data_IF_168945788090
#
_entry.id   IF_168945788090
#
_cell.length_a   1.000
_cell.length_b   1.000
_cell.length_c   1.000
_cell.angle_alpha   90.00
_cell.angle_beta   90.00
_cell.angle_gamma   90.00
#
_symmetry.space_group_name_H-M   'P 1'
#
loop_
_entity.id
_entity.type
_entity.pdbx_description
1 polymer ?
#
# COMPACT_ATOMS: atom_id res chain seq x y z
N UNK A 1 -36.65 58.42 -22.97
CA UNK A 1 -37.95 59.65 -22.03
C UNK A 1 -39.54 58.70 -22.50
N UNK A 2 -40.06 58.76 -20.91
CA UNK A 2 -41.12 58.55 -21.38
C UNK A 2 -41.51 58.35 -19.25
N UNK A 3 -42.24 59.70 -19.33
CA UNK A 3 -43.00 59.53 -17.21
C UNK A 3 -43.79 58.51 -16.83
N UNK A 4 -43.34 58.05 -15.64
CA UNK A 4 -43.81 58.77 -13.96
C UNK A 4 -45.48 58.85 -13.90
N UNK A 5 -45.76 58.18 -12.82
CA UNK A 5 -46.79 58.59 -11.99
C UNK A 5 -47.97 57.77 -12.11
N UNK A 6 -48.78 57.19 -10.72
CA UNK A 6 -48.68 57.68 -9.43
C UNK A 6 -49.44 56.34 -8.69
N UNK A 7 -49.25 56.01 -7.53
CA UNK A 7 -50.06 56.09 -6.06
C UNK A 7 -51.01 55.21 -6.09
N UNK A 8 -51.43 54.80 -4.91
CA UNK A 8 -52.51 54.92 -3.75
C UNK A 8 -53.24 53.73 -3.52
N UNK A 9 -52.85 52.93 -2.02
CA UNK A 9 -54.18 52.26 -1.45
C UNK A 9 -53.74 52.21 0.05
N UNK A 10 -54.59 52.70 1.06
CA UNK A 10 -54.39 53.04 2.26
C UNK A 10 -54.33 52.39 3.22
N UNK A 11 -54.32 52.42 4.50
CA UNK A 11 -54.53 52.11 5.64
C UNK A 11 -54.68 51.43 6.54
N UNK A 12 -53.42 50.75 7.70
CA UNK A 12 -53.50 50.23 8.65
C UNK A 12 -54.97 50.12 9.68
N UNK A 13 -55.22 49.20 10.82
CA UNK A 13 -54.63 49.60 11.86
C UNK A 13 -54.31 48.11 12.84
N UNK A 14 -53.62 48.33 13.61
CA UNK A 14 -52.58 48.00 14.77
C UNK A 14 -53.68 46.80 15.68
N UNK A 15 -53.26 45.46 16.50
CA UNK A 15 -53.26 45.46 18.07
C UNK A 15 -51.85 45.42 18.98
N UNK A 16 -51.25 45.74 19.83
CA UNK A 16 -50.56 45.39 20.52
C UNK A 16 -50.86 44.30 21.62
N UNK A 17 -49.70 43.75 22.21
CA UNK A 17 -49.89 43.28 23.63
C UNK A 17 -48.35 43.23 23.88
N UNK A 18 -47.16 43.74 23.89
CA UNK A 18 -46.95 44.16 25.85
C UNK A 18 -46.59 42.45 26.38
N UNK A 19 -45.33 42.19 26.23
CA UNK A 19 -44.30 42.16 27.71
C UNK A 19 -44.14 40.96 28.69
N UNK A 20 -43.07 39.86 29.07
CA UNK A 20 -42.19 40.46 29.22
C UNK A 20 -41.81 39.32 30.08
N UNK A 21 -40.20 39.00 30.26
CA UNK A 21 -39.66 38.17 30.57
C UNK A 21 -39.73 36.88 31.47
N UNK A 22 -38.47 35.70 31.06
CA UNK A 22 -38.48 34.67 32.09
C UNK A 22 -37.87 33.73 31.61
N UNK A 23 -36.41 33.73 31.92
CA UNK A 23 -35.25 32.34 31.77
C UNK A 23 -35.76 30.94 32.01
N UNK A 24 -35.24 30.50 30.99
CA UNK A 24 -34.96 29.10 31.19
C UNK A 24 -34.10 28.47 30.16
N UNK A 25 -33.03 27.79 30.88
CA UNK A 25 -31.77 26.99 29.75
C UNK A 25 -31.92 25.59 29.26
N UNK A 26 -31.94 25.68 27.98
CA UNK A 26 -31.82 24.32 27.19
C UNK A 26 -31.16 24.42 25.95
N UNK A 27 -30.23 24.28 26.40
CA UNK A 27 -28.70 24.20 25.59
C UNK A 27 -28.53 22.59 24.62
N UNK A 28 -28.53 22.38 23.85
CA UNK A 28 -27.92 21.53 22.74
C UNK A 28 -28.61 21.07 22.11
N UNK A 29 -28.52 21.87 20.82
CA UNK A 29 -28.45 21.30 19.51
C UNK A 29 -27.83 21.95 18.24
N UNK A 30 -26.23 22.39 18.93
CA UNK A 30 -25.05 22.55 17.67
C UNK A 30 -24.93 21.67 17.32
N UNK A 31 -24.87 20.59 16.47
CA UNK A 31 -24.49 19.86 15.37
C UNK A 31 -23.24 20.35 15.19
N UNK A 32 -21.87 19.86 15.60
CA UNK A 32 -21.00 19.64 15.19
C UNK A 32 -20.24 18.96 14.37
N UNK A 33 -20.95 19.12 12.88
CA UNK A 33 -19.86 18.77 12.08
C UNK A 33 -18.78 19.07 12.22
N UNK A 34 -18.10 17.57 13.18
CA UNK A 34 -16.90 17.66 13.26
C UNK A 34 -15.81 18.95 11.86
N UNK A 35 -15.14 19.16 11.69
CA UNK A 35 -13.74 19.52 10.59
C UNK A 35 -13.11 18.24 10.64
N UNK A 36 -13.76 17.95 9.91
CA UNK A 36 -12.91 15.88 9.59
C UNK A 36 -11.63 16.43 8.42
N UNK A 37 -10.60 16.98 9.59
CA UNK A 37 -9.15 17.15 9.84
C UNK A 37 -8.80 15.86 9.08
N UNK A 38 -7.27 16.53 8.28
CA UNK A 38 -6.54 15.17 8.19
C UNK A 38 -6.29 14.16 9.35
N UNK A 39 -6.04 13.12 9.32
CA UNK A 39 -5.88 12.29 10.55
C UNK A 39 -4.68 11.38 9.82
N UNK A 40 -3.70 11.50 10.40
CA UNK A 40 -2.21 10.22 9.67
C UNK A 40 -2.36 9.07 10.46
N UNK A 41 -2.07 8.26 9.39
CA UNK A 41 -1.69 6.98 9.99
C UNK A 41 -0.86 6.33 10.58
N UNK A 42 -0.99 5.53 11.48
CA UNK A 42 -0.57 4.80 12.43
C UNK A 42 1.03 4.41 11.94
N UNK A 43 1.74 4.84 12.25
CA UNK A 43 3.00 3.95 12.09
C UNK A 43 3.47 2.40 12.71
N UNK A 44 2.73 2.77 13.89
CA UNK A 44 2.22 0.90 14.68
C UNK A 44 1.57 0.34 13.89
N UNK A 45 0.74 0.59 13.74
CA UNK A 45 -0.13 -0.32 12.51
C UNK A 45 0.91 -0.71 11.38
N UNK A 46 1.56 0.66 10.56
CA UNK A 46 2.41 0.35 9.73
C UNK A 46 4.17 -0.77 10.00
N UNK A 47 4.59 -0.75 10.96
CA UNK A 47 5.49 -1.30 11.70
C UNK A 47 4.97 -2.95 11.78
N UNK A 48 3.78 -2.94 12.52
CA UNK A 48 3.47 -4.24 12.32
C UNK A 48 2.97 -5.02 11.17
N UNK A 49 2.64 -4.64 10.41
CA UNK A 49 2.40 -5.21 8.93
C UNK A 49 3.41 -5.49 8.00
N UNK A 50 4.27 -4.55 8.10
CA UNK A 50 5.69 -4.53 7.39
C UNK A 50 6.49 -6.09 8.20
N UNK A 51 6.24 -5.87 9.29
CA UNK A 51 7.31 -6.95 10.00
C UNK A 51 6.79 -8.62 10.14
N UNK A 52 5.09 -8.39 10.16
CA UNK A 52 4.35 -9.91 10.01
C UNK A 52 4.88 -10.19 8.73
N UNK A 53 4.63 -9.27 7.61
CA UNK A 53 4.96 -10.06 6.20
C UNK A 53 6.19 -10.39 5.92
N UNK A 54 7.08 -9.45 6.02
CA UNK A 54 8.33 -10.14 6.35
C UNK A 54 9.05 -10.85 6.65
N UNK A 55 8.36 -11.39 8.18
CA UNK A 55 8.65 -12.50 8.88
C UNK A 55 7.91 -13.72 8.33
N UNK A 56 6.94 -13.98 7.81
CA UNK A 56 5.90 -14.95 6.90
C UNK A 56 6.72 -15.31 5.60
N UNK A 57 7.31 -14.45 5.29
CA UNK A 57 8.10 -14.59 3.85
C UNK A 57 9.63 -15.16 4.44
N UNK A 58 9.95 -14.37 5.44
CA UNK A 58 11.37 -15.48 5.42
C UNK A 58 11.72 -16.62 6.46
N UNK A 59 10.20 -16.67 7.25
CA UNK A 59 10.04 -18.25 7.32
C UNK A 59 9.50 -19.02 6.58
N UNK A 60 8.57 -18.85 5.45
CA UNK A 60 8.50 -19.17 4.02
C UNK A 60 9.83 -19.73 3.42
N UNK A 61 10.63 -18.79 3.27
CA UNK A 61 11.90 -19.15 2.62
C UNK A 61 13.01 -20.16 3.02
N UNK A 62 13.10 -19.71 4.75
CA UNK A 62 13.64 -20.78 5.17
C UNK A 62 13.22 -22.09 4.91
N UNK A 63 11.87 -22.76 5.23
CA UNK A 63 11.05 -24.02 5.43
C UNK A 63 11.31 -24.35 3.62
N UNK A 64 11.00 -23.32 2.69
CA UNK A 64 11.87 -24.04 1.76
C UNK A 64 13.16 -24.28 1.27
N UNK A 65 14.25 -23.40 1.93
CA UNK A 65 15.11 -24.29 1.54
C UNK A 65 15.43 -25.22 2.09
N UNK A 66 15.25 -25.65 3.74
CA UNK A 66 15.26 -26.98 4.41
C UNK A 66 14.61 -28.04 3.54
N UNK A 67 13.62 -28.04 2.81
CA UNK A 67 12.79 -29.07 2.65
C UNK A 67 12.77 -29.59 0.91
N UNK A 68 13.37 -28.19 0.33
CA UNK A 68 13.23 -28.39 -1.27
C UNK A 68 15.27 -28.83 -1.48
N UNK A 69 15.48 -27.89 -0.33
CA UNK A 69 16.92 -28.36 -0.65
C UNK A 69 17.95 -29.65 0.08
N UNK A 70 16.68 -30.17 0.54
CA UNK A 70 17.68 -31.11 1.80
C UNK A 70 17.71 -32.64 1.05
N UNK A 71 18.60 -33.50 2.16
CA UNK A 71 19.25 -34.81 1.59
C UNK A 71 17.94 -35.69 0.87
N UNK A 72 16.59 -35.96 1.61
CA UNK A 72 15.56 -36.16 1.22
C UNK A 72 15.70 -35.93 -0.30
N UNK A 73 16.03 -34.41 -0.93
CA UNK A 73 15.32 -34.16 -2.49
C UNK A 73 16.95 -34.93 -3.03
N UNK A 74 17.78 -34.90 -2.62
CA UNK A 74 19.19 -35.32 -3.57
C UNK A 74 19.03 -36.91 -3.68
N UNK A 75 18.15 -38.01 -3.05
CA UNK A 75 17.46 -39.09 -3.11
C UNK A 75 16.90 -39.20 -4.52
N UNK A 76 15.33 -37.81 -4.09
CA UNK A 76 14.30 -38.15 -5.32
C UNK A 76 14.60 -37.78 -6.40
N UNK A 77 14.55 -38.30 -7.30
CA UNK A 77 15.01 -38.09 -8.84
C UNK A 77 14.16 -36.63 -9.11
N UNK A 78 14.43 -35.60 -8.85
CA UNK A 78 14.36 -34.49 -9.71
C UNK A 78 12.47 -33.56 -9.51
N UNK A 79 11.52 -34.68 -9.44
CA UNK A 79 10.41 -34.26 -9.71
C UNK A 79 9.70 -32.88 -8.60
N UNK A 80 9.92 -31.66 -8.88
CA UNK A 80 8.88 -30.60 -8.12
C UNK A 80 7.40 -30.92 -7.62
N UNK A 81 7.87 -30.56 -6.25
CA UNK A 81 6.51 -30.75 -5.47
C UNK A 81 5.41 -30.65 -6.05
N UNK A 82 4.57 -30.86 -7.01
CA UNK A 82 3.50 -30.74 -7.48
C UNK A 82 2.20 -30.68 -6.45
N UNK A 83 1.32 -29.34 -6.32
CA UNK A 83 0.62 -28.99 -5.56
C UNK A 83 -0.55 -29.31 -6.62
N UNK A 84 -0.66 -28.65 -7.37
CA UNK A 84 -1.97 -28.94 -8.80
C UNK A 84 -0.84 -29.80 -9.86
N UNK A 85 -1.36 -30.38 -10.23
CA UNK A 85 -1.20 -30.79 -11.61
C UNK A 85 -1.11 -30.29 -12.56
N UNK A 86 -0.18 -30.13 -13.37
CA UNK A 86 -0.48 -29.53 -14.80
C UNK A 86 -0.14 -27.68 -14.12
N UNK A 87 -0.44 -27.23 -13.34
CA UNK A 87 -0.40 -25.82 -12.64
C UNK A 87 0.54 -25.58 -11.67
N UNK A 88 0.80 -25.73 -10.86
CA UNK A 88 1.47 -24.99 -9.46
C UNK A 88 2.41 -26.66 -8.68
N UNK A 89 3.29 -26.30 -8.50
CA UNK A 89 4.87 -26.36 -7.79
C UNK A 89 5.59 -25.93 -7.24
N UNK A 90 6.00 -26.57 -5.75
CA UNK A 90 7.15 -26.19 -5.14
C UNK A 90 8.73 -26.39 -5.84
N UNK A 91 9.53 -25.89 -5.97
CA UNK A 91 10.60 -26.14 -6.22
C UNK A 91 11.58 -24.74 -6.63
N UNK A 92 12.98 -24.92 -5.64
CA UNK A 92 14.11 -24.25 -5.10
C UNK A 92 14.62 -23.79 -6.09
N UNK A 93 14.28 -22.46 -6.25
CA UNK A 93 15.27 -21.05 -7.14
C UNK A 93 16.35 -19.92 -6.79
N UNK A 94 17.48 -19.94 -6.90
CA UNK A 94 18.52 -19.04 -6.37
C UNK A 94 18.01 -17.71 -7.42
N UNK A 95 17.27 -16.24 -6.87
CA UNK A 95 17.48 -15.81 -7.99
C UNK A 95 17.91 -14.64 -7.34
N UNK A 96 18.94 -14.26 -8.98
CA UNK A 96 20.18 -13.51 -8.81
C UNK A 96 19.62 -12.01 -9.64
N UNK A 97 19.05 -12.13 -9.66
CA UNK A 97 17.96 -11.08 -10.70
C UNK A 97 17.88 -11.08 -12.03
N UNK A 98 17.44 -12.11 -12.30
CA UNK A 98 17.51 -12.90 -13.68
C UNK A 98 16.66 -13.25 -15.04
N UNK A 99 15.18 -12.38 -13.90
CA UNK A 99 14.15 -12.13 -14.52
C UNK A 99 14.34 -10.95 -15.49
N UNK A 100 14.99 -10.43 -15.33
CA UNK A 100 15.63 -9.59 -16.42
C UNK A 100 16.23 -9.90 -17.72
N UNK A 101 16.34 -10.20 -18.54
CA UNK A 101 17.15 -11.01 -19.49
C UNK A 101 18.30 -9.98 -20.23
N UNK A 102 17.97 -8.71 -19.88
CA UNK A 102 18.97 -7.24 -20.09
C UNK A 102 20.00 -7.43 -18.48
N UNK A 103 19.57 -7.40 -17.59
CA UNK A 103 20.46 -7.57 -16.38
C UNK A 103 21.36 -8.62 -15.96
N UNK A 104 20.95 -10.28 -16.66
CA UNK A 104 21.51 -11.34 -16.43
C UNK A 104 22.67 -11.07 -16.73
N UNK A 105 22.56 -10.53 -17.78
CA UNK A 105 24.27 -10.33 -18.48
C UNK A 105 24.92 -9.61 -18.03
N UNK A 106 25.26 -8.71 -16.93
CA UNK A 106 25.67 -7.91 -15.96
C UNK A 106 26.80 -8.58 -15.00
N UNK A 107 27.94 -8.47 -15.29
CA UNK A 107 28.78 -8.93 -14.35
C UNK A 107 28.44 -8.59 -12.49
N UNK A 108 28.17 -10.03 -11.51
CA UNK A 108 27.73 -10.01 -10.55
C UNK A 108 28.23 -9.17 -9.85
N UNK A 109 28.88 -8.82 -9.87
CA UNK A 109 30.10 -7.08 -8.83
C UNK A 109 28.75 -6.01 -9.20
N UNK A 110 27.93 -6.21 -10.40
CA UNK A 110 27.13 -5.02 -10.25
C UNK A 110 26.12 -4.87 -10.35
N UNK A 111 25.32 -6.35 -10.85
CA UNK A 111 24.13 -6.88 -10.51
C UNK A 111 23.81 -6.80 -8.93
N UNK A 112 24.50 -7.35 -8.23
CA UNK A 112 24.25 -7.54 -7.05
C UNK A 112 24.27 -5.94 -6.11
N UNK A 113 24.67 -5.17 -6.00
CA UNK A 113 24.81 -3.98 -5.50
C UNK A 113 23.85 -2.84 -5.97
N UNK A 114 23.06 -2.79 -7.32
CA UNK A 114 22.01 -2.50 -7.89
C UNK A 114 20.36 -3.62 -7.32
N UNK A 115 20.56 -4.40 -7.01
CA UNK A 115 19.51 -5.15 -6.56
C UNK A 115 18.87 -4.07 -5.30
N UNK A 116 20.20 -4.52 -4.40
CA UNK A 116 20.61 -4.09 -2.83
C UNK A 116 19.83 -2.84 -2.78
N UNK A 117 20.57 -1.79 -3.69
CA UNK A 117 20.13 -0.17 -3.65
C UNK A 117 18.74 -0.11 -4.15
N UNK A 118 18.66 -0.34 -5.15
CA UNK A 118 16.75 -0.77 -5.26
C UNK A 118 15.59 -0.84 -4.82
N UNK A 119 16.16 -2.13 -3.85
CA UNK A 119 15.59 -2.57 -2.85
C UNK A 119 15.19 -1.55 -1.55
N UNK A 120 16.29 -1.27 -1.16
CA UNK A 120 16.51 -0.33 0.08
C UNK A 120 16.07 1.31 -0.10
N UNK A 121 15.93 1.86 -1.41
CA UNK A 121 15.26 2.84 -2.09
C UNK A 121 14.03 2.91 -2.24
N UNK A 122 13.28 1.48 -3.00
CA UNK A 122 12.17 1.56 -2.73
C UNK A 122 11.40 1.52 -1.23
N UNK A 123 12.37 0.94 -0.51
CA UNK A 123 11.68 1.02 1.40
C UNK A 123 11.92 2.40 2.17
N UNK A 124 12.84 3.15 1.51
CA UNK A 124 12.96 4.57 2.29
C UNK A 124 11.87 5.08 1.53
N UNK A 125 11.49 5.59 0.12
CA UNK A 125 10.50 5.96 -0.49
C UNK A 125 9.22 5.53 -0.16
N UNK A 126 8.46 4.20 0.44
CA UNK A 126 7.66 3.89 0.46
C UNK A 126 7.57 4.45 2.47
N UNK A 127 8.29 4.43 3.42
CA UNK A 127 8.51 4.85 4.88
C UNK A 127 7.99 6.30 4.23
N UNK A 128 8.78 7.18 3.31
CA UNK A 128 8.43 8.52 3.49
C UNK A 128 7.00 8.74 3.01
N UNK A 129 6.54 7.99 2.13
CA UNK A 129 5.15 8.49 1.51
C UNK A 129 4.19 8.11 3.04
N UNK A 130 4.34 7.08 3.63
CA UNK A 130 3.65 6.68 4.37
C UNK A 130 3.12 8.18 5.61
N UNK A 131 3.69 8.66 5.75
CA UNK A 131 4.00 9.93 6.67
C UNK A 131 2.71 10.74 6.16
N UNK A 132 2.12 10.98 4.81
CA UNK A 132 1.51 11.81 4.42
C UNK A 132 0.28 11.35 3.51
N UNK A 133 0.20 9.89 4.24
CA UNK A 133 -1.76 8.94 3.78
C UNK A 133 -2.41 9.49 4.39
N UNK A 134 -3.70 9.96 4.17
CA UNK A 134 -5.21 10.15 5.04
C UNK A 134 -4.90 8.71 5.81
N UNK A 135 -5.56 8.49 6.66
CA UNK A 135 -6.17 6.74 7.29
C UNK A 135 -7.35 6.86 6.89
N UNK A 136 -8.87 7.04 6.02
CA UNK A 136 -9.20 6.64 5.16
C UNK A 136 -9.18 6.19 4.34
N UNK A 137 -7.98 6.21 3.61
CA UNK A 137 -7.24 5.84 2.59
C UNK A 137 -6.80 4.68 2.89
N UNK A 138 -8.41 3.72 3.23
CA UNK A 138 -7.72 2.10 3.32
C UNK A 138 -6.47 1.53 2.46
N UNK A 139 -6.84 1.83 1.23
CA UNK A 139 -5.95 0.88 0.31
C UNK A 139 -4.56 1.75 0.10
N UNK A 140 -4.18 2.67 0.35
CA UNK A 140 -2.76 3.07 0.75
C UNK A 140 -2.18 2.40 1.96
N UNK A 141 -3.13 2.63 3.10
CA UNK A 141 -2.83 2.13 4.84
C UNK A 141 -2.78 1.00 4.77
N UNK A 142 -2.86 -0.30 4.09
CA UNK A 142 -2.57 -1.58 3.75
C UNK A 142 -1.59 -1.54 2.64
N UNK A 143 -1.71 -1.16 1.49
CA UNK A 143 -0.80 -1.09 0.32
C UNK A 143 0.76 -0.94 0.90
N UNK A 144 1.00 0.12 1.44
CA UNK A 144 2.96 0.52 1.75
C UNK A 144 3.05 -0.52 2.63
N UNK A 145 2.63 -0.88 3.95
CA UNK A 145 3.39 -2.04 4.78
C UNK A 145 3.61 -3.16 3.88
N UNK A 146 2.13 -3.53 3.31
CA UNK A 146 2.06 -4.73 2.37
C UNK A 146 3.70 -4.85 1.51
N UNK A 147 3.85 -3.99 0.72
CA UNK A 147 5.07 -3.90 -0.15
C UNK A 147 6.37 -3.23 0.82
N UNK A 148 6.19 -2.96 1.43
CA UNK A 148 7.35 -2.44 2.39
C UNK A 148 7.70 -3.83 2.84
N UNK A 149 7.08 -4.77 3.58
CA UNK A 149 7.86 -6.31 4.49
C UNK A 149 7.81 -7.39 2.89
N UNK A 150 7.34 -6.76 2.11
CA UNK A 150 8.01 -7.78 1.16
C UNK A 150 9.18 -7.46 0.49
N UNK A 151 9.79 -5.80 0.15
CA UNK A 151 10.66 -5.58 0.02
C UNK A 151 11.72 -5.52 0.95
N UNK A 152 11.52 -5.73 2.07
CA UNK A 152 12.40 -6.02 3.30
C UNK A 152 12.75 -7.47 3.36
N UNK A 153 11.87 -8.59 2.98
CA UNK A 153 12.10 -9.72 3.14
C UNK A 153 13.18 -10.18 1.97
N UNK A 154 12.60 -9.69 0.58
CA UNK A 154 13.55 -9.98 -0.04
C UNK A 154 14.87 -9.54 -0.53
N UNK A 155 15.54 -8.17 0.53
CA UNK A 155 15.55 -7.20 0.63
C UNK A 155 17.09 -7.94 1.75
N UNK A 156 16.70 -8.93 3.05
CA UNK A 156 17.38 -9.36 3.90
C UNK A 156 18.26 -10.71 3.14
N UNK A 157 17.35 -11.44 2.16
CA UNK A 157 18.16 -12.45 1.37
C UNK A 157 18.61 -12.02 0.57
N UNK A 158 18.94 -10.84 0.04
CA UNK A 158 20.29 -10.33 -0.74
C UNK A 158 21.38 -9.34 0.26
N UNK A 159 20.74 -9.33 1.32
CA UNK A 159 21.95 -9.07 2.32
C UNK A 159 22.86 -10.38 2.75
N UNK A 160 22.08 -11.43 3.20
CA UNK A 160 22.31 -12.56 3.54
C UNK A 160 23.13 -13.35 3.09
N UNK A 161 22.67 -13.38 1.37
CA UNK A 161 22.73 -14.58 0.53
C UNK A 161 23.63 -14.33 -0.62
N UNK A 162 22.98 -12.74 -1.03
CA UNK A 162 23.38 -12.34 -2.20
C UNK A 162 22.58 -12.57 -3.83
N UNK A 163 21.51 -13.37 -3.14
CA UNK A 163 20.54 -13.71 -4.00
C UNK A 163 19.61 -14.11 -3.33
N UNK A 164 18.18 -13.89 -3.45
CA UNK A 164 16.58 -14.21 -3.44
C UNK A 164 16.60 -15.98 -3.68
N UNK A 165 15.67 -16.18 -2.16
CA UNK A 165 14.89 -17.59 -2.62
C UNK A 165 13.64 -17.63 -3.05
N UNK A 166 13.23 -17.98 -4.05
CA UNK A 166 12.10 -18.11 -4.46
C UNK A 166 11.48 -19.48 -4.68
N UNK A 167 10.41 -20.04 -4.61
CA UNK A 167 10.01 -21.33 -4.35
C UNK A 167 9.03 -21.84 -4.96
N UNK A 168 7.98 -20.96 -5.25
CA UNK A 168 6.69 -21.01 -5.85
C UNK A 168 6.46 -20.73 -7.15
N UNK A 169 6.35 -22.18 -8.00
CA UNK A 169 6.42 -21.45 -9.40
C UNK A 169 4.78 -22.31 -10.20
N UNK A 170 4.50 -21.46 -10.92
CA UNK A 170 3.47 -21.64 -11.57
C UNK A 170 3.82 -21.75 -13.11
N UNK A 171 2.97 -22.77 -13.74
CA UNK A 171 3.09 -23.11 -15.10
C UNK A 171 1.79 -23.65 -15.82
N UNK A 172 1.56 -23.42 -17.14
CA UNK A 172 0.41 -24.14 -17.66
C UNK A 172 1.04 -24.93 -18.87
N UNK A 173 0.69 -26.54 -18.64
CA UNK A 173 0.70 -27.69 -19.64
C UNK A 173 -0.63 -27.33 -20.84
N UNK A 174 -0.20 -27.14 -21.89
CA UNK A 174 -1.16 -26.65 -23.35
C UNK A 174 -0.89 -28.14 -24.07
N UNK A 175 -1.01 -28.48 -25.13
CA UNK A 175 -0.83 -29.21 -25.89
C UNK A 175 0.72 -30.02 -25.94
N UNK A 176 0.86 -30.57 -25.01
CA UNK A 176 2.07 -30.98 -25.24
C UNK A 176 3.38 -29.93 -24.76
N UNK A 177 3.12 -28.74 -24.53
CA UNK A 177 3.99 -27.09 -24.29
C UNK A 177 3.71 -26.97 -22.84
N UNK A 178 5.38 -26.83 -22.27
CA UNK A 178 4.96 -26.50 -20.99
C UNK A 178 5.64 -24.69 -20.35
N UNK A 179 4.74 -24.19 -20.60
CA UNK A 179 4.80 -22.55 -20.39
C UNK A 179 5.12 -22.25 -18.99
N UNK A 180 6.11 -21.62 -18.83
CA UNK A 180 6.49 -21.69 -17.13
C UNK A 180 6.34 -20.07 -16.69
N UNK A 181 5.64 -19.47 -15.76
CA UNK A 181 5.86 -18.33 -14.98
C UNK A 181 7.00 -18.41 -14.77
N UNK A 182 7.88 -17.11 -14.28
CA UNK A 182 8.98 -16.88 -13.34
C UNK A 182 8.70 -17.00 -12.05
N UNK A 183 9.42 -17.63 -10.94
CA UNK A 183 9.53 -18.42 -9.68
C UNK A 183 9.77 -17.11 -9.01
N UNK A 184 8.72 -17.34 -8.21
CA UNK A 184 8.78 -15.88 -7.26
C UNK A 184 8.57 -16.98 -5.59
N UNK A 185 8.43 -15.97 -4.66
CA UNK A 185 8.26 -16.07 -3.28
C UNK A 185 6.73 -15.38 -2.95
N UNK A 186 7.20 -15.46 -1.38
CA UNK A 186 5.35 -15.11 -0.37
C UNK A 186 5.98 -12.92 -0.45
N UNK A 187 6.80 -12.51 -0.22
CA UNK A 187 7.21 -11.64 -0.63
C UNK A 187 7.00 -10.59 -2.02
N UNK A 188 7.29 -11.64 -2.81
CA UNK A 188 6.75 -11.09 -3.94
C UNK A 188 5.19 -10.71 -4.45
N UNK A 189 4.38 -11.97 -3.94
CA UNK A 189 3.01 -11.71 -3.73
C UNK A 189 2.44 -10.52 -2.69
N UNK A 190 3.46 -9.87 -1.44
CA UNK A 190 2.75 -8.84 -0.67
C UNK A 190 3.25 -7.65 -1.51
N UNK A 191 4.39 -7.72 -2.36
CA UNK A 191 4.75 -6.66 -3.49
C UNK A 191 3.67 -6.31 -4.23
N UNK A 192 3.08 -7.62 -4.74
CA UNK A 192 2.00 -7.45 -6.01
C UNK A 192 0.58 -6.77 -5.34
N UNK A 193 0.34 -7.70 -4.18
CA UNK A 193 -1.11 -7.11 -3.54
C UNK A 193 -1.14 -5.77 -3.10
N UNK A 194 0.61 -5.31 -2.59
CA UNK A 194 0.66 -4.07 -2.13
C UNK A 194 0.48 -2.92 -3.43
N UNK A 195 1.34 -3.29 -4.40
CA UNK A 195 1.41 -2.48 -5.29
C UNK A 195 -0.08 -2.42 -6.11
N UNK A 196 -1.14 -3.21 -5.93
CA UNK A 196 -2.34 -3.42 -6.73
C UNK A 196 -3.25 -2.60 -5.69
N UNK A 197 -3.16 -2.54 -4.39
CA UNK A 197 -4.24 -1.67 -4.01
C UNK A 197 -3.58 -0.12 -3.72
N UNK A 198 -2.17 0.28 -4.10
CA UNK A 198 -1.87 1.67 -3.97
C UNK A 198 -2.62 1.64 -5.91
N UNK A 199 -2.47 1.07 -6.35
CA UNK A 199 -2.85 1.53 -7.57
C UNK A 199 -4.29 1.96 -7.77
N UNK A 200 -5.20 1.05 -6.93
CA UNK A 200 -6.81 1.27 -6.86
C UNK A 200 -6.82 2.30 -5.77
N UNK A 201 -6.08 2.55 -5.08
CA UNK A 201 -6.05 4.15 -4.17
C UNK A 201 -6.32 5.19 -5.44
N UNK A 202 -4.89 5.16 -6.17
CA UNK A 202 -4.83 6.31 -7.31
C UNK A 202 -6.39 6.34 -8.61
N UNK A 203 -6.93 5.25 -8.72
CA UNK A 203 -7.92 4.95 -9.73
C UNK A 203 -9.29 5.49 -8.91
N UNK A 204 -9.28 5.23 -7.75
CA UNK A 204 -10.49 5.37 -6.86
C UNK A 204 -10.85 7.25 -6.57
N UNK A 205 -9.86 7.91 -6.23
CA UNK A 205 -9.70 9.60 -6.54
C UNK A 205 -10.15 9.81 -4.81
N UNK A 206 -9.47 8.74 -4.04
CA UNK A 206 -9.58 9.09 -2.61
C UNK A 206 -8.25 10.11 -2.01
N UNK A 207 -7.37 9.97 -3.12
CA UNK A 207 -6.09 10.82 -2.49
C UNK A 207 -6.20 12.14 -2.67
N UNK A 208 -6.70 12.89 -1.36
CA UNK A 208 -6.08 14.05 -0.65
C UNK A 208 -4.88 13.84 -0.09
N UNK A 209 -3.62 14.28 -0.93
CA UNK A 209 -2.57 14.16 -1.06
C UNK A 209 -2.77 15.82 -0.09
N UNK A 210 -2.60 15.88 1.18
CA UNK A 210 -2.88 17.31 1.78
C UNK A 210 -1.80 18.14 1.96
N UNK A 211 -1.56 19.36 1.13
CA UNK A 211 -0.34 20.09 1.03
C UNK A 211 -0.50 20.65 3.28
N UNK A 212 0.68 20.71 3.69
CA UNK A 212 0.95 21.21 4.77
C UNK A 212 0.33 22.56 4.61
N UNK A 213 -0.64 22.79 5.57
CA UNK A 213 -1.02 24.12 5.84
C UNK A 213 0.13 25.21 5.72
N UNK A 214 -0.13 26.23 5.04
CA UNK A 214 1.02 27.33 4.60
C UNK A 214 1.12 27.90 6.18
N UNK A 215 2.35 28.22 6.17
CA UNK A 215 2.35 28.61 7.53
C UNK A 215 1.71 30.45 7.27
N UNK A 216 0.89 30.57 8.77
CA UNK A 216 0.21 32.24 8.78
C UNK A 216 1.46 33.45 8.01
N UNK A 217 0.65 33.67 7.53
CA UNK A 217 1.99 34.96 6.62
C UNK A 217 1.37 35.46 7.94
N UNK A 218 2.44 36.45 8.58
CA UNK A 218 2.83 36.72 9.65
C UNK A 218 2.03 38.49 9.00
N UNK A 219 1.27 38.93 9.11
CA UNK A 219 0.29 39.84 8.91
C UNK A 219 1.25 41.14 9.84
N UNK A 220 2.14 42.00 8.94
CA UNK A 220 3.09 42.93 8.50
C UNK A 220 1.96 43.94 9.39
N UNK A 221 2.50 44.55 10.43
CA UNK A 221 1.31 45.44 11.31
C UNK A 221 1.88 46.96 10.94
#
# INVERSE_FOLDING_TARGET
>A
MAEVGEEGSSAEPQTSTSGTKGTDAGSKDSGTKGSDGYQPASYVFFGIVAAITAALDLVSKEWATKKLTGPQRALADDEDFEIVKGFFELRYARNNGGAWSALSDLPEIWRRPFFLFVSTAASVFIMSIYSRIDRRDWAMKWGLPLALGGALGNLVDRVRHGFVVDFLHVFIEYKGQRKNWPTFNVADVWIVIGVALMAISLFMGKSRLTVPPDEPVADDS
#
